data_IF_126025162192
#
_entry.id   IF_126025162192
#
_cell.length_a   1.000
_cell.length_b   1.000
_cell.length_c   1.000
_cell.angle_alpha   90.00
_cell.angle_beta   90.00
_cell.angle_gamma   90.00
#
_symmetry.space_group_name_H-M   'P 1'
#
loop_
_entity.id
_entity.type
_entity.pdbx_description
1 polymer ?
#
# COMPACT_ATOMS: atom_id res chain seq x y z
N UNK A 1 -22.02 -60.40 -19.43
CA UNK A 1 -22.95 -61.16 -18.42
C UNK A 1 -23.49 -59.89 -17.12
N UNK A 2 -24.08 -59.05 -17.29
CA UNK A 2 -25.75 -58.99 -17.14
C UNK A 2 -25.61 -58.51 -15.62
N UNK A 3 -26.35 -57.04 -16.25
CA UNK A 3 -27.49 -56.74 -15.84
C UNK A 3 -28.05 -57.17 -14.63
N UNK A 4 -29.13 -56.34 -13.90
CA UNK A 4 -30.00 -55.15 -14.09
C UNK A 4 -30.25 -54.79 -12.50
N UNK A 5 -30.21 -53.08 -12.50
CA UNK A 5 -31.54 -52.36 -13.18
C UNK A 5 -32.56 -52.11 -11.66
N UNK A 6 -32.81 -50.67 -11.44
CA UNK A 6 -34.10 -49.53 -10.87
C UNK A 6 -33.56 -48.86 -10.95
N UNK A 7 -33.89 -48.23 -11.70
CA UNK A 7 -34.15 -46.41 -11.66
C UNK A 7 -35.78 -46.46 -10.79
N UNK A 8 -35.95 -45.10 -9.88
CA UNK A 8 -37.22 -44.36 -10.33
C UNK A 8 -36.60 -43.10 -9.68
N UNK A 9 -36.62 -41.89 -10.19
CA UNK A 9 -37.54 -40.53 -10.04
C UNK A 9 -37.53 -39.52 -8.10
N UNK A 10 -37.13 -38.55 -8.71
CA UNK A 10 -37.68 -37.06 -8.61
C UNK A 10 -38.12 -36.70 -7.57
N UNK A 11 -38.01 -35.37 -7.26
CA UNK A 11 -38.81 -33.89 -7.17
C UNK A 11 -37.74 -32.86 -6.63
N UNK A 12 -37.38 -31.98 -7.41
CA UNK A 12 -36.71 -30.96 -7.19
C UNK A 12 -38.01 -29.54 -6.67
N UNK A 13 -37.69 -29.23 -5.70
CA UNK A 13 -37.82 -28.29 -4.67
C UNK A 13 -37.89 -26.77 -5.26
N UNK A 14 -38.72 -26.15 -5.81
CA UNK A 14 -38.62 -24.45 -6.24
C UNK A 14 -39.40 -23.85 -5.06
N UNK A 15 -38.84 -22.60 -4.46
CA UNK A 15 -39.96 -21.73 -3.52
C UNK A 15 -41.25 -21.28 -4.31
N UNK A 16 -42.08 -20.92 -3.90
CA UNK A 16 -43.09 -20.25 -4.37
C UNK A 16 -42.99 -18.50 -4.88
N UNK A 17 -43.30 -18.26 -5.69
CA UNK A 17 -43.61 -16.94 -5.81
C UNK A 17 -45.23 -16.17 -5.27
N UNK A 18 -44.74 -14.99 -4.54
CA UNK A 18 -46.26 -14.26 -4.49
C UNK A 18 -46.45 -13.65 -5.76
N UNK A 19 -47.61 -13.29 -6.12
CA UNK A 19 -47.78 -12.63 -7.78
C UNK A 19 -47.87 -10.90 -7.24
N UNK A 20 -47.96 -10.29 -8.16
CA UNK A 20 -48.21 -8.88 -7.92
C UNK A 20 -49.68 -8.66 -7.83
N UNK A 21 -50.03 -7.32 -7.11
CA UNK A 21 -51.37 -7.01 -7.22
C UNK A 21 -51.21 -5.43 -7.32
N UNK A 22 -51.38 -4.47 -8.85
CA UNK A 22 -51.33 -3.34 -8.92
C UNK A 22 -53.28 -3.76 -9.39
N UNK A 23 -53.80 -2.26 -8.39
CA UNK A 23 -54.41 -1.17 -8.54
C UNK A 23 -54.69 -0.32 -7.63
N UNK A 24 -54.84 0.93 -8.86
CA UNK A 24 -55.08 2.22 -7.84
C UNK A 24 -56.12 2.49 -7.65
N UNK A 25 -55.87 3.49 -6.49
CA UNK A 25 -56.87 4.83 -6.25
C UNK A 25 -56.35 5.97 -5.21
N UNK A 26 -56.00 6.89 -6.46
CA UNK A 26 -55.82 8.53 -5.52
C UNK A 26 -57.21 8.62 -5.42
N UNK A 27 -57.86 9.77 -4.14
CA UNK A 27 -57.14 11.38 -4.60
C UNK A 27 -57.05 12.01 -3.48
N UNK A 28 -56.32 13.45 -3.57
CA UNK A 28 -56.78 14.10 -2.60
C UNK A 28 -55.15 15.32 -2.39
N UNK A 29 -55.03 16.06 -3.45
CA UNK A 29 -53.98 17.54 -3.16
C UNK A 29 -54.49 17.99 -1.84
N UNK A 30 -53.19 17.91 -1.58
CA UNK A 30 -52.99 19.72 -0.72
C UNK A 30 -51.31 19.90 -0.75
N UNK A 31 -51.32 21.40 -1.69
CA UNK A 31 -50.01 21.56 -1.75
C UNK A 31 -49.25 22.22 -0.35
N UNK A 32 -48.26 21.91 -0.37
CA UNK A 32 -46.91 22.71 0.45
C UNK A 32 -45.74 22.40 0.10
N UNK A 33 -45.48 23.17 -0.86
CA UNK A 33 -43.73 22.86 -1.49
C UNK A 33 -42.93 23.21 -0.90
N UNK A 34 -42.37 22.39 0.09
CA UNK A 34 -41.20 22.76 0.54
C UNK A 34 -39.64 22.73 -0.50
N UNK A 35 -39.75 24.26 -1.18
CA UNK A 35 -38.47 24.11 -1.89
C UNK A 35 -37.29 24.01 -1.10
N UNK A 36 -36.34 22.87 -0.61
CA UNK A 36 -35.00 23.48 -0.19
C UNK A 36 -34.16 22.72 -0.81
N UNK A 37 -34.03 23.83 -1.71
CA UNK A 37 -32.86 23.92 -2.77
C UNK A 37 -31.79 24.86 -2.96
N UNK A 38 -31.55 25.87 -2.14
CA UNK A 38 -31.47 27.23 -2.07
C UNK A 38 -30.51 27.14 -1.24
N UNK A 39 -29.51 26.35 -0.42
CA UNK A 39 -28.76 27.00 0.98
C UNK A 39 -27.32 27.27 0.32
N UNK A 40 -26.90 26.90 -0.82
CA UNK A 40 -25.69 26.66 -1.47
C UNK A 40 -25.54 27.69 -2.37
N UNK A 41 -26.22 28.40 -2.91
CA UNK A 41 -26.26 29.78 -3.35
C UNK A 41 -25.51 30.65 -2.58
N UNK A 42 -24.27 30.81 -2.56
CA UNK A 42 -23.58 32.32 -2.11
C UNK A 42 -23.16 33.03 -3.16
N UNK A 43 -23.90 33.98 -4.16
CA UNK A 43 -23.18 34.98 -4.84
C UNK A 43 -22.22 35.32 -5.12
N UNK A 44 -21.63 34.96 -5.70
CA UNK A 44 -19.83 34.76 -5.90
C UNK A 44 -19.75 36.79 -5.97
N UNK A 45 -18.65 37.34 -5.40
CA UNK A 45 -17.87 38.15 -4.81
C UNK A 45 -17.26 38.39 -6.26
N UNK A 46 -17.72 39.81 -7.39
CA UNK A 46 -17.17 39.85 -8.16
C UNK A 46 -15.62 40.02 -8.24
N UNK A 47 -14.92 39.16 -9.35
CA UNK A 47 -13.44 38.75 -8.72
C UNK A 47 -12.73 40.29 -9.56
N UNK A 48 -12.24 41.00 -9.21
CA UNK A 48 -10.89 42.31 -9.17
C UNK A 48 -9.85 41.58 -9.19
N UNK A 49 -9.93 41.02 -10.18
CA UNK A 49 -8.25 40.42 -10.54
C UNK A 49 -8.16 40.67 -11.92
N UNK A 50 -6.99 41.74 -12.04
CA UNK A 50 -6.67 42.45 -13.47
C UNK A 50 -6.03 41.83 -14.46
N UNK A 51 -6.95 41.13 -15.66
CA UNK A 51 -5.76 40.32 -16.72
C UNK A 51 -4.80 41.20 -17.41
N UNK A 52 -3.63 40.27 -17.40
CA UNK A 52 -2.68 41.10 -18.38
C UNK A 52 -2.89 41.21 -19.54
N UNK A 53 -2.16 42.12 -19.92
CA UNK A 53 -2.32 42.40 -21.55
C UNK A 53 -1.66 41.91 -22.16
N UNK A 54 -1.92 41.38 -22.84
CA UNK A 54 -0.65 40.57 -24.02
C UNK A 54 -0.67 41.68 -25.28
N UNK A 55 1.12 42.13 -25.29
CA UNK A 55 1.21 43.04 -25.96
C UNK A 55 2.68 41.99 -26.79
N UNK A 56 2.64 41.59 -27.85
CA UNK A 56 3.73 40.72 -28.41
C UNK A 56 5.26 41.71 -28.86
N UNK A 57 6.39 41.71 -28.58
CA UNK A 57 7.07 42.33 -29.01
C UNK A 57 8.29 41.47 -28.91
N UNK A 58 8.38 40.47 -30.16
CA UNK A 58 9.60 39.86 -30.64
C UNK A 58 11.04 40.27 -30.42
N UNK A 59 12.19 39.69 -29.32
CA UNK A 59 13.32 40.17 -29.37
C UNK A 59 13.64 38.49 -29.02
N UNK A 60 14.45 37.76 -29.86
CA UNK A 60 14.94 36.64 -29.85
C UNK A 60 16.07 36.86 -28.97
N UNK A 61 16.13 36.22 -27.92
CA UNK A 61 17.18 36.04 -27.02
C UNK A 61 17.60 34.39 -26.62
N UNK A 62 18.30 34.19 -26.73
CA UNK A 62 18.63 32.35 -27.07
C UNK A 62 18.53 31.98 -25.36
N UNK A 63 17.69 30.86 -25.71
CA UNK A 63 16.84 29.67 -24.64
C UNK A 63 18.15 29.43 -24.23
N UNK A 64 18.66 29.77 -23.27
CA UNK A 64 19.47 29.45 -21.89
C UNK A 64 18.59 28.01 -21.79
N UNK A 65 18.63 26.84 -22.28
CA UNK A 65 18.46 25.42 -21.62
C UNK A 65 18.11 25.47 -20.25
N UNK A 66 17.51 25.73 -19.44
CA UNK A 66 17.19 25.80 -17.47
C UNK A 66 16.47 23.67 -18.02
N UNK A 67 17.31 23.47 -16.99
CA UNK A 67 17.98 22.14 -16.20
C UNK A 67 16.09 22.14 -16.46
N UNK A 68 15.49 20.95 -16.99
CA UNK A 68 13.55 20.88 -16.68
C UNK A 68 13.45 20.74 -15.61
N UNK A 69 12.73 21.48 -15.53
CA UNK A 69 12.24 20.69 -14.30
C UNK A 69 11.44 19.55 -14.23
N UNK A 70 11.93 18.79 -13.02
CA UNK A 70 11.12 16.68 -12.79
C UNK A 70 9.67 17.39 -12.97
N UNK A 71 8.53 16.75 -13.84
CA UNK A 71 7.40 16.79 -13.65
C UNK A 71 6.80 16.59 -12.45
N UNK A 72 6.82 16.76 -11.43
CA UNK A 72 6.43 15.96 -10.10
C UNK A 72 4.80 15.85 -9.95
N UNK A 73 4.62 14.52 -9.95
CA UNK A 73 3.34 14.00 -10.33
C UNK A 73 2.61 14.12 -8.92
N UNK A 74 3.17 13.36 -8.09
CA UNK A 74 3.00 13.50 -5.90
C UNK A 74 3.86 13.51 -5.44
N UNK A 75 3.76 14.12 -4.12
CA UNK A 75 4.47 14.40 -3.56
C UNK A 75 3.38 14.65 -2.07
N UNK A 76 4.08 13.82 -0.75
CA UNK A 76 3.54 13.71 0.73
C UNK A 76 4.10 13.02 1.32
N UNK A 77 3.77 13.03 2.69
CA UNK A 77 4.36 12.71 4.02
C UNK A 77 3.28 10.87 4.00
N UNK A 78 4.44 10.15 4.62
CA UNK A 78 3.37 8.97 4.59
C UNK A 78 2.62 8.74 5.00
N UNK A 79 2.30 10.03 6.45
CA UNK A 79 1.31 9.87 7.58
C UNK A 79 -0.35 10.40 7.18
N UNK A 80 0.23 11.11 5.78
CA UNK A 80 -0.84 11.43 5.20
C UNK A 80 -1.38 10.71 3.93
N UNK A 81 -0.19 10.30 3.10
CA UNK A 81 -0.04 9.50 1.74
C UNK A 81 0.71 8.40 2.15
N UNK A 82 -0.05 7.25 2.23
CA UNK A 82 0.67 6.18 2.57
C UNK A 82 1.37 5.82 1.50
N UNK A 83 2.26 4.98 1.68
CA UNK A 83 3.66 4.08 0.75
C UNK A 83 3.01 3.44 0.06
N UNK A 84 2.14 2.97 0.50
CA UNK A 84 1.35 1.55 -0.70
C UNK A 84 0.64 2.12 -1.66
N UNK A 85 -0.17 3.14 -1.00
CA UNK A 85 -0.91 4.32 -1.84
C UNK A 85 -0.12 4.57 -3.26
N UNK A 86 1.16 5.08 -2.65
CA UNK A 86 1.97 5.68 -3.51
C UNK A 86 2.59 4.89 -4.83
N UNK A 87 2.67 3.59 -4.39
CA UNK A 87 3.69 2.37 -4.96
C UNK A 87 2.36 2.02 -5.83
N UNK A 88 1.34 1.58 -5.40
CA UNK A 88 -0.15 1.60 -6.12
C UNK A 88 -0.19 2.69 -7.56
N UNK A 89 0.13 3.67 -7.21
CA UNK A 89 0.06 4.84 -7.82
C UNK A 89 0.71 4.76 -9.49
N UNK A 90 1.72 4.57 -9.00
CA UNK A 90 3.00 3.86 -10.37
C UNK A 90 2.43 2.33 -10.94
N UNK A 91 1.68 1.54 -10.56
CA UNK A 91 1.46 0.73 -11.47
C UNK A 91 0.38 0.88 -12.17
N UNK A 92 -0.46 1.52 -11.65
CA UNK A 92 -1.87 1.80 -12.02
C UNK A 92 -2.35 2.64 -13.17
N UNK A 93 -1.17 4.05 -12.85
CA UNK A 93 -1.29 4.79 -13.94
C UNK A 93 -0.26 4.80 -15.32
N UNK A 94 0.77 3.31 -15.09
CA UNK A 94 1.79 2.80 -15.80
C UNK A 94 2.60 3.88 -15.96
N UNK A 95 3.43 4.33 -14.86
CA UNK A 95 4.18 5.43 -14.33
C UNK A 95 5.64 5.04 -15.04
N UNK A 96 6.51 5.99 -15.83
CA UNK A 96 7.72 6.01 -15.81
C UNK A 96 8.16 7.40 -15.03
N UNK A 97 9.45 6.87 -14.18
CA UNK A 97 10.12 7.91 -13.64
C UNK A 97 10.83 7.59 -12.32
N UNK A 98 10.83 8.34 -11.49
CA UNK A 98 11.43 8.02 -9.87
C UNK A 98 10.57 8.74 -8.54
N UNK A 99 10.48 7.66 -7.64
CA UNK A 99 9.96 7.71 -6.37
C UNK A 99 11.04 8.03 -5.60
N UNK A 100 11.74 9.36 -4.82
CA UNK A 100 12.25 9.53 -4.13
C UNK A 100 11.61 9.53 -2.50
N UNK A 101 12.57 8.97 -1.64
CA UNK A 101 11.92 8.69 -0.11
C UNK A 101 12.75 9.04 0.72
N UNK A 102 12.47 10.70 1.41
CA UNK A 102 13.23 11.25 2.28
C UNK A 102 13.16 10.96 3.48
N UNK A 103 14.32 10.55 4.60
CA UNK A 103 13.80 10.13 5.85
C UNK A 103 15.17 10.55 6.59
N UNK A 104 15.25 10.09 8.10
CA UNK A 104 16.00 10.06 8.90
C UNK A 104 17.61 9.65 8.43
N UNK A 105 18.15 8.80 7.04
CA UNK A 105 19.02 8.59 6.73
C UNK A 105 19.46 9.01 5.16
N UNK A 106 19.84 8.73 3.96
CA UNK A 106 20.51 8.94 3.09
C UNK A 106 18.80 7.91 2.18
N UNK A 107 18.33 9.09 0.94
CA UNK A 107 17.34 8.96 -0.02
C UNK A 107 17.47 7.89 -0.30
N UNK A 108 15.89 6.99 -0.37
CA UNK A 108 15.80 5.60 -1.23
C UNK A 108 15.12 6.34 -2.54
N UNK A 109 15.83 5.80 -3.89
CA UNK A 109 15.27 5.93 -4.84
C UNK A 109 14.50 4.75 -5.63
N UNK A 110 13.18 5.00 -5.74
CA UNK A 110 12.45 3.70 -6.75
C UNK A 110 12.43 3.90 -7.85
N UNK A 111 13.01 3.35 -8.54
CA UNK A 111 12.72 3.45 -10.05
C UNK A 111 11.37 3.08 -11.08
N UNK A 112 10.72 3.43 -12.03
CA UNK A 112 9.87 2.87 -12.19
C UNK A 112 9.75 2.97 -13.78
N UNK A 113 9.53 1.80 -14.32
CA UNK A 113 9.01 1.84 -16.07
C UNK A 113 8.08 1.46 -16.27
N UNK A 114 7.15 2.03 -16.83
CA UNK A 114 5.94 1.40 -17.73
C UNK A 114 4.55 0.85 -16.26
N UNK A 115 4.92 1.07 -15.17
CA UNK A 115 3.91 1.26 -13.97
C UNK A 115 5.00 -0.10 -13.37
N UNK A 116 6.06 -0.50 -14.01
CA UNK A 116 7.08 -1.44 -13.06
C UNK A 116 7.77 -0.91 -12.62
N UNK A 117 7.86 -1.46 -11.20
CA UNK A 117 9.64 -1.53 -10.10
C UNK A 117 10.71 -1.91 -10.69
N UNK A 118 11.21 -1.37 -11.11
CA UNK A 118 12.87 -1.42 -11.93
C UNK A 118 13.49 -1.86 -10.91
N UNK A 119 14.05 -0.91 -9.54
CA UNK A 119 14.51 -1.59 -8.40
C UNK A 119 14.77 -0.05 -7.59
N UNK A 120 14.98 -0.41 -6.16
CA UNK A 120 15.41 0.49 -5.36
C UNK A 120 16.62 1.05 -5.55
N UNK A 121 17.49 2.36 -4.51
CA UNK A 121 18.80 2.43 -5.07
C UNK A 121 19.19 3.26 -3.82
N UNK A 122 19.95 4.11 -3.18
CA UNK A 122 20.11 4.89 -2.41
C UNK A 122 21.98 5.22 -3.21
N UNK A 123 22.15 6.82 -2.92
CA UNK A 123 23.49 7.30 -2.82
C UNK A 123 24.66 6.55 -1.44
N UNK A 124 23.93 6.03 -0.91
CA UNK A 124 24.66 5.38 0.37
C UNK A 124 25.25 3.83 0.21
N UNK A 125 26.01 3.33 -0.25
CA UNK A 125 26.24 1.87 -0.75
C UNK A 125 26.69 0.95 0.77
N UNK A 126 26.64 1.94 1.93
CA UNK A 126 26.46 0.72 3.41
C UNK A 126 25.17 0.88 3.61
N UNK A 127 24.44 1.75 3.38
CA UNK A 127 23.17 1.13 3.74
C UNK A 127 22.42 0.74 2.26
N UNK A 128 22.76 0.83 1.19
CA UNK A 128 22.39 -0.17 0.20
C UNK A 128 22.63 -1.85 0.36
N UNK A 129 23.83 -1.97 1.28
CA UNK A 129 24.12 -3.38 1.37
C UNK A 129 25.16 -3.53 2.50
N UNK A 130 24.75 -3.51 3.67
CA UNK A 130 25.27 -3.66 4.73
C UNK A 130 26.55 -4.71 5.00
N UNK A 131 25.78 -5.77 4.26
CA UNK A 131 26.24 -7.46 4.53
C UNK A 131 27.44 -7.51 3.54
N UNK A 132 28.62 -8.18 4.20
CA UNK A 132 29.40 -9.17 3.44
C UNK A 132 29.07 -9.97 2.28
N UNK A 133 28.92 -9.57 0.95
CA UNK A 133 28.00 -10.39 0.05
C UNK A 133 29.70 -11.46 -0.33
N UNK A 134 28.96 -12.98 -0.28
CA UNK A 134 30.30 -13.89 -1.23
C UNK A 134 30.49 -13.80 -2.65
N UNK A 135 29.52 -13.15 -3.32
CA UNK A 135 30.29 -12.85 -4.65
C UNK A 135 31.62 -12.37 -4.75
N UNK A 136 31.57 -11.31 -3.49
CA UNK A 136 32.80 -10.26 -3.96
C UNK A 136 34.27 -10.84 -3.32
N UNK A 137 34.06 -12.17 -2.71
CA UNK A 137 34.89 -13.02 -2.08
C UNK A 137 36.26 -13.08 -2.78
N UNK A 138 35.86 -12.88 -3.95
CA UNK A 138 37.10 -13.11 -5.03
C UNK A 138 37.51 -12.01 -6.09
N UNK A 139 37.32 -10.87 -6.23
CA UNK A 139 36.78 -9.77 -6.54
C UNK A 139 37.93 -8.38 -5.65
N UNK A 140 38.62 -7.83 -6.53
CA UNK A 140 39.73 -6.93 -5.92
C UNK A 140 38.69 -5.85 -5.07
N UNK A 141 39.53 -5.63 -3.71
CA UNK A 141 38.75 -4.54 -2.89
C UNK A 141 39.34 -3.36 -3.80
N UNK A 142 40.14 -3.15 -4.18
CA UNK A 142 39.91 -1.84 -4.82
C UNK A 142 39.13 -1.26 -5.93
N UNK A 143 38.76 -2.23 -6.99
CA UNK A 143 37.84 -2.50 -7.93
C UNK A 143 36.28 -2.39 -7.41
N UNK A 144 36.01 -3.15 -6.15
CA UNK A 144 34.71 -3.06 -5.46
C UNK A 144 34.80 -1.51 -4.68
N UNK A 145 35.47 -0.99 -4.07
CA UNK A 145 35.63 0.07 -3.46
C UNK A 145 35.76 1.47 -4.53
N UNK A 146 36.00 1.27 -5.66
CA UNK A 146 35.63 2.34 -6.80
C UNK A 146 34.06 2.56 -7.35
N UNK A 147 33.35 0.92 -7.33
CA UNK A 147 31.90 0.98 -7.58
C UNK A 147 31.50 1.43 -6.67
N UNK A 148 31.82 1.14 -5.15
CA UNK A 148 30.75 2.17 -4.12
C UNK A 148 31.00 3.39 -4.33
N UNK A 149 32.42 4.15 -4.35
CA UNK A 149 32.14 5.77 -4.83
C UNK A 149 31.74 6.17 -5.98
N UNK A 150 31.03 4.99 -7.05
CA UNK A 150 30.87 5.70 -8.65
C UNK A 150 28.83 5.81 -8.09
N UNK A 151 28.72 4.71 -6.57
CA UNK A 151 27.21 4.71 -6.16
C UNK A 151 26.91 6.03 -5.75
N UNK A 152 28.08 5.94 -4.60
CA UNK A 152 27.63 7.71 -4.01
C UNK A 152 27.35 8.81 -4.90
N UNK A 153 27.90 8.45 -6.12
CA UNK A 153 28.15 10.00 -6.64
C UNK A 153 26.89 9.90 -7.76
N UNK A 154 26.41 8.52 -8.27
CA UNK A 154 25.26 8.35 -9.40
C UNK A 154 24.05 7.44 -8.45
N UNK A 155 24.49 7.28 -7.78
CA UNK A 155 22.99 6.21 -7.15
C UNK A 155 23.00 5.17 -8.01
N UNK A 156 23.81 5.04 -9.27
CA UNK A 156 23.94 3.71 -9.83
C UNK A 156 24.19 2.45 -8.53
N UNK A 157 23.46 1.20 -8.37
CA UNK A 157 23.80 0.18 -7.56
C UNK A 157 25.19 -0.24 -7.62
N UNK A 158 26.08 -0.55 -7.09
CA UNK A 158 27.90 -0.83 -7.22
C UNK A 158 27.85 -2.27 -7.46
N UNK A 159 26.81 -3.01 -7.74
CA UNK A 159 27.03 -4.16 -8.03
C UNK A 159 26.76 -4.30 -9.11
N UNK A 160 25.93 -3.34 -9.89
CA UNK A 160 25.48 -3.36 -11.28
C UNK A 160 26.86 -2.61 -11.83
N UNK A 161 27.52 -1.77 -11.50
CA UNK A 161 28.77 -1.41 -12.13
C UNK A 161 29.77 -2.60 -11.80
N UNK A 162 29.84 -3.42 -10.69
CA UNK A 162 30.84 -4.62 -10.98
C UNK A 162 30.07 -6.14 -12.18
N UNK A 163 28.69 -5.90 -12.15
CA UNK A 163 28.15 -6.77 -13.39
C UNK A 163 28.77 -6.33 -14.79
N UNK A 164 28.77 -4.79 -14.92
CA UNK A 164 28.88 -4.33 -16.36
C UNK A 164 30.51 -3.94 -16.98
N UNK A 165 31.42 -4.34 -15.65
CA UNK A 165 32.63 -4.09 -15.93
C UNK A 165 33.07 -6.10 -15.75
N UNK A 166 32.21 -6.78 -15.61
CA UNK A 166 32.62 -7.94 -16.04
C UNK A 166 33.29 -8.72 -14.70
N UNK A 167 33.32 -8.07 -13.42
CA UNK A 167 34.01 -8.56 -12.44
C UNK A 167 33.09 -9.36 -11.19
N UNK A 168 31.57 -9.30 -11.49
CA UNK A 168 30.97 -10.36 -11.00
C UNK A 168 30.28 -10.77 -12.31
N UNK A 169 29.67 -12.16 -12.16
CA UNK A 169 28.88 -13.03 -13.00
C UNK A 169 27.43 -11.97 -12.65
N UNK A 170 26.55 -11.49 -14.14
CA UNK A 170 25.74 -10.46 -14.39
C UNK A 170 24.31 -11.31 -13.97
N UNK A 171 23.98 -12.66 -13.79
CA UNK A 171 22.75 -12.91 -13.67
C UNK A 171 22.63 -12.98 -11.92
N UNK A 172 23.37 -13.92 -11.08
CA UNK A 172 23.55 -13.44 -9.98
C UNK A 172 23.41 -12.19 -9.30
N UNK A 173 24.46 -11.25 -9.70
CA UNK A 173 24.64 -9.54 -9.58
C UNK A 173 22.96 -9.30 -9.83
N UNK A 174 22.20 -9.18 -10.60
CA UNK A 174 20.86 -8.77 -11.26
C UNK A 174 20.15 -9.28 -10.02
N UNK A 175 20.38 -10.76 -9.77
CA UNK A 175 19.39 -11.07 -8.42
C UNK A 175 19.10 -10.68 -7.30
N UNK A 176 20.54 -10.21 -6.77
CA UNK A 176 21.24 -10.02 -5.73
C UNK A 176 21.00 -7.98 -5.99
N UNK A 177 20.78 -7.41 -6.73
CA UNK A 177 20.70 -5.78 -6.84
C UNK A 177 18.44 -5.89 -6.84
N UNK A 178 18.44 -7.10 -7.03
CA UNK A 178 16.78 -6.54 -6.68
C UNK A 178 16.59 -7.10 -5.41
N UNK A 179 17.28 -8.21 -4.79
CA UNK A 179 17.16 -8.46 -3.17
C UNK A 179 17.43 -7.16 -2.42
N UNK A 180 18.91 -6.56 -2.56
CA UNK A 180 19.22 -5.28 -1.99
C UNK A 180 18.16 -4.03 -2.00
N UNK A 181 17.71 -4.38 -3.47
CA UNK A 181 16.76 -3.34 -3.54
C UNK A 181 15.29 -3.54 -2.46
N UNK A 182 15.20 -4.49 -2.71
CA UNK A 182 13.89 -5.04 -1.90
C UNK A 182 14.49 -4.47 0.11
N UNK A 183 15.34 -5.61 0.29
CA UNK A 183 15.75 -4.89 1.54
C UNK A 183 15.62 -3.87 2.17
N UNK A 184 16.19 -2.96 0.96
CA UNK A 184 16.57 -1.44 1.27
C UNK A 184 14.99 -0.81 1.22
N UNK A 185 14.38 -0.90 0.35
CA UNK A 185 12.55 0.18 0.63
C UNK A 185 12.24 -0.76 1.58
N UNK A 186 12.22 -1.88 2.09
CA UNK A 186 11.72 -2.02 3.34
C UNK A 186 11.70 -1.57 4.54
N UNK A 187 12.87 -0.99 4.56
CA UNK A 187 13.45 -0.18 5.95
C UNK A 187 11.97 1.07 6.25
N UNK A 188 11.45 1.84 4.65
CA UNK A 188 10.11 2.32 4.71
C UNK A 188 9.44 2.23 5.43
N UNK A 189 9.02 0.90 5.12
CA UNK A 189 7.71 0.64 5.91
C UNK A 189 7.66 0.71 7.27
N UNK A 190 8.49 0.74 8.02
CA UNK A 190 8.54 1.44 9.67
C UNK A 190 8.80 2.51 9.74
N UNK A 191 9.87 3.53 8.71
CA UNK A 191 10.10 4.72 9.20
C UNK A 191 9.08 5.59 8.92
N UNK A 192 9.10 6.35 10.15
CA UNK A 192 8.06 7.26 10.74
C UNK A 192 8.21 8.40 9.56
N UNK A 193 6.92 8.91 9.29
CA UNK A 193 6.89 10.74 8.32
C UNK A 193 7.93 10.53 7.58
N UNK A 194 7.67 9.68 6.72
CA UNK A 194 8.90 9.55 5.20
C UNK A 194 8.37 10.76 4.26
N UNK A 195 9.17 11.53 3.76
CA UNK A 195 8.94 12.71 2.80
C UNK A 195 8.62 11.73 1.82
N UNK A 196 8.12 11.78 0.88
CA UNK A 196 7.83 11.12 -0.51
C UNK A 196 7.66 12.41 -2.08
N UNK A 197 7.95 11.60 -2.94
CA UNK A 197 7.81 12.47 -4.03
C UNK A 197 7.93 11.64 -5.70
N UNK A 198 7.16 11.81 -6.16
CA UNK A 198 7.87 10.96 -7.59
C UNK A 198 7.59 12.34 -8.54
N UNK A 199 8.28 11.73 -9.50
CA UNK A 199 8.91 12.51 -10.53
C UNK A 199 8.80 12.02 -12.52
N UNK A 200 8.08 12.35 -12.78
CA UNK A 200 7.74 11.75 -14.19
C UNK A 200 8.69 12.07 -14.52
N UNK A 201 8.86 10.96 -16.07
CA UNK A 201 10.30 11.39 -17.18
C UNK A 201 11.63 11.65 -16.60
N UNK A 202 12.18 11.89 -15.49
CA UNK A 202 13.29 11.59 -15.24
C UNK A 202 14.02 10.84 -15.70
N UNK A 203 15.63 11.44 -15.93
CA UNK A 203 16.41 11.18 -17.35
C UNK A 203 17.40 9.87 -16.30
N UNK A 204 16.51 9.53 -15.26
CA UNK A 204 17.27 8.03 -14.37
C UNK A 204 17.55 7.49 -15.37
N UNK A 205 16.48 6.60 -16.15
CA UNK A 205 16.17 5.07 -16.34
C UNK A 205 17.32 5.00 -17.22
N UNK A 206 17.82 5.96 -17.93
CA UNK A 206 19.49 5.23 -19.03
C UNK A 206 20.32 4.39 -18.88
N UNK A 207 20.78 4.26 -17.14
CA UNK A 207 21.51 3.97 -16.38
C UNK A 207 20.98 2.26 -16.10
N UNK A 208 19.71 1.95 -16.65
CA UNK A 208 18.92 0.70 -15.83
C UNK A 208 18.16 -0.05 -16.72
N UNK A 209 18.50 -0.05 -18.61
CA UNK A 209 17.87 -0.60 -19.59
C UNK A 209 18.00 -1.89 -19.41
N UNK A 210 19.30 -2.77 -18.48
CA UNK A 210 19.66 -3.78 -18.39
C UNK A 210 18.74 -4.91 -16.91
N UNK A 211 17.87 -4.28 -16.26
CA UNK A 211 17.38 -3.97 -14.76
C UNK A 211 15.71 -4.24 -15.58
N UNK A 212 15.14 -5.95 -15.51
CA UNK A 212 13.94 -5.97 -15.68
C UNK A 212 12.91 -5.48 -14.12
N UNK A 213 11.64 -4.56 -15.21
CA UNK A 213 10.38 -4.50 -13.46
C UNK A 213 10.37 -5.21 -13.24
N UNK A 214 9.68 -5.74 -11.90
CA UNK A 214 8.64 -6.53 -11.16
C UNK A 214 7.02 -5.76 -11.66
N UNK A 215 6.41 -6.77 -12.09
CA UNK A 215 5.42 -5.88 -13.18
C UNK A 215 4.01 -5.99 -11.93
N UNK A 216 3.93 -7.08 -10.91
CA UNK A 216 2.97 -6.48 -9.74
C UNK A 216 3.33 -6.00 -8.85
N UNK A 217 3.15 -4.39 -8.78
CA UNK A 217 3.20 -3.76 -7.69
C UNK A 217 2.85 -4.18 -6.04
N UNK A 218 1.68 -4.69 -6.33
CA UNK A 218 1.17 -5.56 -4.91
C UNK A 218 1.51 -6.25 -4.51
N UNK A 219 2.24 -7.13 -5.38
CA UNK A 219 3.05 -8.19 -5.08
C UNK A 219 4.27 -7.97 -4.24
N UNK A 220 5.27 -7.15 -5.55
CA UNK A 220 5.96 -6.64 -5.04
C UNK A 220 6.25 -5.92 -3.28
N UNK A 221 5.28 -4.90 -3.17
CA UNK A 221 4.60 -4.12 -1.71
C UNK A 221 5.06 -5.93 -1.14
N UNK A 222 3.92 -6.64 -1.26
CA UNK A 222 4.17 -8.01 -0.06
C UNK A 222 5.43 -8.28 0.41
N UNK A 223 6.09 -8.68 -0.83
CA UNK A 223 7.76 -9.09 -0.39
C UNK A 223 8.61 -8.41 0.20
N UNK A 224 8.29 -7.12 -0.52
CA UNK A 224 9.14 -5.86 0.27
C UNK A 224 8.49 -5.91 2.21
N UNK A 225 7.27 -5.94 2.12
CA UNK A 225 6.70 -6.51 3.67
C UNK A 225 7.16 -7.74 4.29
N UNK A 226 7.85 -8.75 3.38
CA UNK A 226 7.92 -9.35 4.48
C UNK A 226 9.45 -9.63 5.15
N UNK A 227 10.32 -8.67 4.28
CA UNK A 227 11.69 -8.77 4.99
C UNK A 227 11.57 -7.63 5.73
N UNK A 228 10.75 -6.74 6.44
CA UNK A 228 10.79 -5.93 7.72
C UNK A 228 10.57 -6.99 8.52
N UNK A 229 11.90 -6.75 9.49
CA UNK A 229 11.80 -7.52 10.67
C UNK A 229 11.65 -6.46 11.90
N UNK A 230 10.49 -7.29 12.42
CA UNK A 230 10.35 -6.45 13.98
C UNK A 230 9.38 -5.16 13.64
N UNK A 231 8.80 -5.14 13.21
CA UNK A 231 7.97 -3.84 12.66
C UNK A 231 7.76 -2.78 13.87
N UNK A 232 8.30 -1.78 13.61
CA UNK A 232 8.20 -0.28 14.89
C UNK A 232 6.92 0.37 14.31
N UNK A 233 6.15 0.70 15.41
CA UNK A 233 4.62 0.96 15.15
C UNK A 233 4.74 2.37 15.94
N UNK A 234 3.81 3.43 14.90
CA UNK A 234 3.74 4.58 14.58
C UNK A 234 2.51 4.54 16.25
N UNK A 235 1.84 3.42 16.38
CA UNK A 235 0.57 3.81 17.41
C UNK A 235 0.76 1.90 17.95
N UNK A 236 1.01 1.64 19.25
CA UNK A 236 1.07 1.15 20.29
C UNK A 236 0.40 -0.22 19.86
N UNK A 237 0.20 -1.61 19.08
CA UNK A 237 0.02 -2.59 19.12
C UNK A 237 -0.91 -2.70 20.34
N UNK A 238 -2.33 -2.96 19.64
CA UNK A 238 -3.82 -3.39 20.43
C UNK A 238 -4.00 -5.12 20.53
N UNK A 239 -3.72 -6.05 20.92
CA UNK A 239 -4.08 -7.27 20.68
C UNK A 239 -5.41 -7.44 20.82
N UNK A 240 -6.44 -6.24 21.44
CA UNK A 240 -7.70 -6.88 21.08
C UNK A 240 -8.67 -5.44 20.07
N UNK A 241 -7.67 -4.84 19.22
CA UNK A 241 -8.06 -4.76 18.05
C UNK A 241 -8.61 -5.72 17.02
N UNK A 242 -9.89 -5.22 16.43
CA UNK A 242 -10.20 -6.53 15.40
C UNK A 242 -10.57 -5.88 14.10
N UNK A 243 -9.51 -6.72 13.21
CA UNK A 243 -8.78 -6.53 11.97
C UNK A 243 -10.46 -6.74 10.99
N UNK A 244 -10.43 -5.92 9.86
CA UNK A 244 -11.76 -5.89 8.98
C UNK A 244 -10.87 -5.39 7.74
N UNK A 245 -11.37 -6.10 6.69
CA UNK A 245 -10.89 -6.11 5.16
C UNK A 245 -11.78 -4.45 5.33
N UNK A 246 -10.95 -3.77 4.40
CA UNK A 246 -11.17 -2.46 3.89
C UNK A 246 -12.31 -2.63 2.34
N UNK A 247 -12.85 -2.16 1.64
CA UNK A 247 -13.91 -2.58 0.73
C UNK A 247 -12.65 -2.92 -0.61
N UNK A 248 -11.66 -2.11 -0.90
CA UNK A 248 -10.92 -2.40 -2.25
C UNK A 248 -9.58 -3.58 -1.33
N UNK A 249 -9.73 -3.34 -0.20
CA UNK A 249 -8.39 -4.49 0.14
C UNK A 249 -9.33 -6.19 -0.03
N UNK A 250 -10.90 -6.00 0.33
CA UNK A 250 -11.46 -8.05 0.30
C UNK A 250 -10.99 -8.46 -1.39
N UNK A 251 -11.16 -7.53 -2.55
CA UNK A 251 -10.80 -7.70 -3.87
C UNK A 251 -9.39 -7.82 -4.14
N UNK A 252 -7.98 -6.72 -3.53
CA UNK A 252 -6.96 -7.53 -3.69
C UNK A 252 -6.67 -8.10 -3.13
N UNK A 253 -7.09 -8.62 -1.48
CA UNK A 253 -5.91 -9.63 -1.10
C UNK A 253 -6.43 -11.39 -1.85
N UNK A 254 -7.13 -11.04 -2.71
CA UNK A 254 -7.36 -12.26 -3.85
C UNK A 254 -6.48 -12.80 -4.84
N UNK A 255 -5.92 -11.44 -5.22
CA UNK A 255 -5.34 -11.11 -6.32
C UNK A 255 -3.33 -11.70 -5.66
N UNK A 256 -2.90 -11.26 -4.52
CA UNK A 256 -1.70 -11.22 -3.96
C UNK A 256 -1.41 -12.77 -3.65
N UNK A 257 -0.34 -13.18 -3.86
CA UNK A 257 0.69 -14.18 -3.70
C UNK A 257 0.82 -14.42 -2.38
N UNK A 258 -0.25 -14.97 -1.67
CA UNK A 258 0.17 -15.46 -0.29
C UNK A 258 0.46 -16.62 0.03
N UNK A 259 1.28 -16.70 1.34
CA UNK A 259 1.83 -17.70 1.80
C UNK A 259 0.74 -18.14 2.41
N UNK A 260 1.17 -19.78 2.53
CA UNK A 260 -0.32 -20.06 3.57
C UNK A 260 -0.38 -19.50 5.11
N UNK A 261 0.34 -19.26 5.53
CA UNK A 261 0.37 -18.46 6.69
C UNK A 261 -0.39 -17.44 6.83
N UNK A 262 -0.03 -16.82 5.68
CA UNK A 262 -0.74 -15.25 5.59
C UNK A 262 -2.42 -15.35 4.83
N UNK A 263 -2.54 -16.41 4.28
CA UNK A 263 -3.67 -16.74 3.92
C UNK A 263 -4.58 -17.11 4.74
N UNK A 264 -4.43 -18.29 5.72
CA UNK A 264 -4.93 -18.67 6.82
C UNK A 264 -5.23 -17.39 8.04
N UNK A 265 -4.09 -16.88 8.18
CA UNK A 265 -4.19 -15.27 9.16
C UNK A 265 -5.49 -14.01 8.48
N UNK A 266 -5.24 -14.17 7.27
CA UNK A 266 -6.71 -13.36 6.52
C UNK A 266 -7.87 -13.82 6.53
N UNK A 267 -8.00 -15.25 6.31
CA UNK A 267 -9.20 -15.79 6.54
C UNK A 267 -10.10 -16.27 7.71
N UNK A 268 -9.35 -15.56 8.88
CA UNK A 268 -9.78 -15.46 10.42
C UNK A 268 -10.58 -13.93 10.16
N UNK A 269 -10.43 -13.30 9.74
CA UNK A 269 -10.91 -11.85 9.62
C UNK A 269 -12.28 -11.18 9.44
N UNK A 270 -12.93 -11.00 10.23
CA UNK A 270 -14.58 -11.53 10.24
C UNK A 270 -15.16 -10.01 10.93
N UNK A 271 -14.58 -9.02 10.70
CA UNK A 271 -15.01 -7.97 12.14
C UNK A 271 -15.71 -7.80 13.02
N UNK A 272 -15.09 -9.02 13.84
CA UNK A 272 -15.53 -9.46 15.38
C UNK A 272 -14.84 -9.92 15.93
N UNK A 273 -13.74 -10.47 15.48
CA UNK A 273 -12.38 -11.46 16.20
C UNK A 273 -11.31 -10.25 16.59
N UNK A 274 -10.44 -10.20 17.81
CA UNK A 274 -9.98 -9.52 18.09
C UNK A 274 -8.05 -10.39 17.80
N UNK A 275 -7.63 -9.14 17.43
CA UNK A 275 -6.03 -9.69 17.26
C UNK A 275 -5.30 -11.25 17.99
N UNK A 276 -5.73 -10.61 19.19
CA UNK A 276 -5.51 -12.32 20.12
C UNK A 276 -6.16 -13.20 19.89
N UNK A 277 -7.58 -13.03 19.70
CA UNK A 277 -8.48 -14.32 19.25
C UNK A 277 -8.10 -15.12 18.70
N UNK A 278 -7.54 -14.38 16.93
CA UNK A 278 -6.91 -15.00 16.19
C UNK A 278 -5.43 -15.63 16.23
N UNK A 279 -4.95 -15.16 16.86
CA UNK A 279 -3.85 -15.50 17.52
C UNK A 279 -3.77 -17.26 18.11
N UNK A 280 -4.87 -17.00 19.27
CA UNK A 280 -5.20 -18.33 20.00
C UNK A 280 -5.58 -18.97 18.90
N UNK A 281 -6.37 -18.87 17.68
CA UNK A 281 -7.44 -20.02 16.99
C UNK A 281 -6.19 -20.62 16.13
N UNK A 282 -4.58 -20.02 15.59
CA UNK A 282 -4.17 -20.13 14.98
C UNK A 282 -2.82 -21.25 15.44
N UNK A 283 -3.00 -20.67 16.77
CA UNK A 283 -1.74 -21.15 17.86
C UNK A 283 -0.40 -20.45 17.76
N UNK A 284 -0.16 -19.14 17.34
CA UNK A 284 0.66 -18.14 16.87
C UNK A 284 0.78 -17.49 18.06
N UNK A 285 2.37 -17.07 18.70
CA UNK A 285 2.04 -16.32 19.48
C UNK A 285 2.00 -14.53 18.91
N UNK A 286 2.10 -13.70 19.75
CA UNK A 286 1.53 -12.31 19.43
C UNK A 286 2.48 -11.80 18.42
N UNK A 287 3.50 -11.93 18.38
CA UNK A 287 4.95 -11.08 17.66
C UNK A 287 4.64 -11.39 16.38
N UNK A 288 4.38 -12.73 16.07
CA UNK A 288 4.02 -13.49 15.14
C UNK A 288 2.73 -13.22 14.49
N UNK A 289 1.48 -13.04 15.17
CA UNK A 289 0.29 -12.22 14.45
C UNK A 289 0.79 -10.46 14.64
N UNK A 290 1.39 -10.18 15.07
CA UNK A 290 1.51 -8.60 14.95
C UNK A 290 2.15 -8.70 13.44
N UNK A 291 3.16 -9.45 13.40
CA UNK A 291 4.16 -9.02 11.81
C UNK A 291 3.25 -9.67 10.86
N UNK A 292 2.47 -10.65 10.89
CA UNK A 292 1.37 -11.06 9.61
C UNK A 292 0.28 -9.85 9.58
N UNK A 293 -0.55 -9.19 10.50
CA UNK A 293 -1.19 -8.28 10.78
C UNK A 293 -0.88 -6.74 10.16
N UNK A 294 0.82 -6.49 10.81
CA UNK A 294 1.48 -5.59 9.90
C UNK A 294 1.51 -5.77 8.68
N UNK A 295 1.39 -6.39 8.17
CA UNK A 295 1.54 -6.48 6.37
C UNK A 295 0.37 -6.49 5.87
N UNK A 296 -0.94 -6.89 5.87
CA UNK A 296 -2.41 -6.49 5.60
C UNK A 296 -2.68 -5.23 5.99
N UNK A 297 -2.13 -4.30 7.08
CA UNK A 297 -2.37 -3.03 7.58
C UNK A 297 -1.33 -1.83 6.75
N UNK A 298 -0.56 -2.48 6.36
CA UNK A 298 1.07 -1.63 5.85
C UNK A 298 0.29 -1.61 4.19
N UNK A 299 -0.56 -2.57 3.73
CA UNK A 299 -0.58 -2.86 2.23
C UNK A 299 -2.76 -2.09 1.87
N UNK A 300 -2.85 -1.22 3.02
CA UNK A 300 -4.19 -1.04 3.03
C UNK A 300 -5.13 -2.03 3.18
N UNK A 301 -5.14 -3.00 3.29
CA UNK A 301 -6.34 -4.36 3.01
C UNK A 301 -6.78 -4.25 3.94
N UNK A 302 -6.14 -3.78 5.28
CA UNK A 302 -7.15 -4.37 6.53
C UNK A 302 -7.11 -2.85 7.58
N UNK A 303 -8.07 -2.48 8.04
CA UNK A 303 -8.50 -1.52 8.99
C UNK A 303 -8.57 -2.21 10.21
N UNK A 304 -8.05 -1.27 11.52
CA UNK A 304 -8.08 -2.11 12.94
C UNK A 304 -8.47 -1.45 13.36
N UNK A 305 -10.42 -1.73 14.16
CA UNK A 305 -10.98 -1.27 15.17
C UNK A 305 -10.28 -1.23 16.64
N UNK A 306 -11.08 -0.61 17.33
CA UNK A 306 -10.64 -0.82 18.49
C UNK A 306 -11.88 -2.04 19.24
N UNK A 307 -10.69 -2.96 19.91
CA UNK A 307 -11.73 -3.64 20.57
C UNK A 307 -12.67 -3.21 21.52
N UNK A 308 -14.14 -3.27 20.68
CA UNK A 308 -15.35 -2.63 20.96
C UNK A 308 -15.85 -1.86 22.42
N UNK A 309 -15.70 -0.85 22.23
CA UNK A 309 -16.77 -0.14 22.88
C UNK A 309 -18.03 -0.57 23.14
N UNK A 310 -17.96 -1.67 23.70
CA UNK A 310 -19.09 -2.75 24.29
C UNK A 310 -19.82 -1.67 25.12
N UNK A 311 -20.97 -0.93 24.76
CA UNK A 311 -21.45 -0.14 25.95
C UNK A 311 -21.48 -0.71 27.17
N UNK A 312 -21.02 -0.18 28.45
CA UNK A 312 -21.34 -0.71 29.62
C UNK A 312 -22.49 -0.98 30.08
N UNK A 313 -22.15 -2.19 30.65
CA UNK A 313 -23.84 -2.95 30.75
C UNK A 313 -24.80 -1.95 31.56
N UNK A 314 -25.98 -1.67 31.20
CA UNK A 314 -26.34 -0.80 31.83
C UNK A 314 -26.52 -0.95 32.95
N UNK A 315 -26.00 0.01 34.37
CA UNK A 315 -26.04 -0.48 36.22
C UNK A 315 -27.28 -1.06 36.26
N UNK A 316 -27.69 -2.06 36.46
CA UNK A 316 -28.99 -2.63 37.18
C UNK A 316 -29.72 -2.03 37.65
N UNK A 317 -30.40 -1.13 37.42
CA UNK A 317 -31.65 -0.38 38.28
C UNK A 317 -31.93 -1.25 39.16
N UNK A 318 -32.16 -0.58 40.31
CA UNK A 318 -32.39 -1.64 41.19
C UNK A 318 -33.21 -2.72 41.40
N UNK A 319 -33.35 -3.89 42.39
CA UNK A 319 -34.61 -4.27 42.96
C UNK A 319 -34.34 -3.88 44.60
N UNK A 320 -34.92 -2.98 45.13
CA UNK A 320 -34.79 -2.40 46.39
C UNK A 320 -35.18 -4.19 47.21
N UNK A 321 -34.40 -4.25 48.45
CA UNK A 321 -35.26 -5.13 49.14
C UNK A 321 -35.06 -4.24 50.67
N UNK A 322 -36.15 -3.50 50.63
CA UNK A 322 -36.84 -3.38 52.11
C UNK A 322 -37.70 -4.07 52.86
N UNK A 323 -36.90 -4.90 53.61
CA UNK A 323 -37.23 -5.55 54.44
C UNK A 323 -36.76 -5.36 55.81
N UNK A 324 -37.48 -4.63 57.00
CA UNK A 324 -38.72 -4.96 57.72
C UNK A 324 -38.53 -5.00 59.08
N UNK A 325 -38.35 -3.78 59.62
CA UNK A 325 -38.64 -4.25 61.44
C UNK A 325 -39.63 -4.12 62.16
N UNK A 326 -39.91 -5.45 62.78
CA UNK A 326 -40.79 -5.23 63.80
C UNK A 326 -40.17 -7.17 64.18
N UNK A 327 -40.56 -7.28 65.73
CA UNK A 327 -41.06 -6.53 67.03
C UNK A 327 -40.45 -7.20 67.79
#
# INVERSE_FOLDING_TARGET
MESSNSEERDQIDQPPVPRQDEAASEPGTSSEAFQSDEWWRASAPESDWAQPVSNPTTTEIGQRKEPGTADVYFCGRTNLFPLDLAIRAIGKENLTGLLRACWDQEPIDVLARDGEIVLATTRDPELYCPETLPILANVDPEVVANARDQQKESGTPFLLTLARNESIERQPALDLIRHQGQLLFSQLWSAPNVWIMFEKNADVLGGFGDVTGDPDVDDWSLETLRLVQNPEQPIGFDPASIPSYTREGFDRVQKLKLTSDEAQFGSQFNGARSVQQIAKNLRLDLKSARQLLFRFVALEIVECWPGSTTAKPEPKAGMGRLFGRGR
#
